data_IF_207977757002
#
_entry.id   IF_207977757002
#
_cell.length_a   1.000
_cell.length_b   1.000
_cell.length_c   1.000
_cell.angle_alpha   90.00
_cell.angle_beta   90.00
_cell.angle_gamma   90.00
#
_symmetry.space_group_name_H-M   'P 1'
#
loop_
_entity.id
_entity.type
_entity.pdbx_description
1 polymer ?
#
# COMPACT_ATOMS: atom_id res chain seq x y z
N UNK A 1 -45.14 27.83 29.89
CA UNK A 1 -44.59 26.00 30.32
C UNK A 1 -44.49 25.43 29.19
N UNK A 2 -45.36 25.33 28.10
CA UNK A 2 -45.10 24.94 27.40
C UNK A 2 -44.00 24.86 25.89
N UNK A 3 -44.08 26.06 25.48
CA UNK A 3 -43.34 26.57 24.80
C UNK A 3 -41.97 25.97 24.52
N UNK A 4 -41.37 25.76 25.97
CA UNK A 4 -40.12 25.66 25.46
C UNK A 4 -39.42 24.49 25.41
N UNK A 5 -40.51 23.14 25.61
CA UNK A 5 -40.15 21.70 25.03
C UNK A 5 -40.44 21.67 23.75
N UNK A 6 -40.91 22.18 22.59
CA UNK A 6 -40.79 22.17 21.59
C UNK A 6 -39.69 22.51 20.84
N UNK A 7 -39.38 23.58 21.06
CA UNK A 7 -37.46 24.19 20.51
C UNK A 7 -36.92 23.14 20.49
N UNK A 8 -36.63 22.37 21.90
CA UNK A 8 -35.53 21.45 22.35
C UNK A 8 -35.67 20.56 21.05
N UNK A 9 -36.78 20.08 20.89
CA UNK A 9 -37.46 19.12 19.81
C UNK A 9 -36.88 18.81 18.62
N UNK A 10 -37.13 20.35 18.15
CA UNK A 10 -36.55 20.59 16.76
C UNK A 10 -34.91 21.08 16.31
N UNK A 11 -34.60 20.81 17.59
CA UNK A 11 -32.98 20.89 17.74
C UNK A 11 -32.29 19.44 17.27
N UNK A 12 -32.55 18.37 17.74
CA UNK A 12 -32.69 16.88 17.59
C UNK A 12 -33.11 16.35 16.20
N UNK A 13 -33.67 16.97 15.50
CA UNK A 13 -34.41 16.31 14.56
C UNK A 13 -33.82 17.03 13.27
N UNK A 14 -32.81 17.95 13.21
CA UNK A 14 -32.19 18.35 12.00
C UNK A 14 -30.82 18.18 11.45
N UNK A 15 -29.89 16.61 12.40
CA UNK A 15 -28.75 15.99 12.16
C UNK A 15 -28.80 14.81 11.72
N UNK A 16 -29.68 14.84 10.90
CA UNK A 16 -29.74 13.33 10.51
C UNK A 16 -30.31 13.74 8.13
N UNK A 17 -29.74 14.43 7.71
CA UNK A 17 -29.22 14.42 6.13
C UNK A 17 -28.13 15.50 6.02
N UNK A 18 -27.16 14.75 6.44
CA UNK A 18 -25.49 15.49 6.02
C UNK A 18 -25.06 13.72 5.73
N UNK A 19 -25.22 13.40 4.69
CA UNK A 19 -24.62 12.16 4.45
C UNK A 19 -25.08 11.29 2.71
N UNK A 20 -24.16 11.98 2.00
CA UNK A 20 -23.97 11.75 0.74
C UNK A 20 -23.19 13.04 -0.25
N UNK A 21 -22.76 14.22 0.29
CA UNK A 21 -21.85 15.32 -0.28
C UNK A 21 -20.54 15.16 0.21
N UNK A 22 -19.99 14.49 0.73
CA UNK A 22 -18.79 14.27 1.06
C UNK A 22 -17.91 13.03 0.49
N UNK A 23 -18.39 12.37 -0.71
CA UNK A 23 -17.82 11.74 -1.59
C UNK A 23 -17.27 13.00 -2.80
N UNK A 24 -17.32 14.04 -2.69
CA UNK A 24 -16.88 14.67 -4.16
C UNK A 24 -15.72 15.72 -3.32
N UNK A 25 -15.43 16.09 -2.11
CA UNK A 25 -14.05 16.66 -1.21
C UNK A 25 -13.08 15.87 -1.01
N UNK A 26 -12.48 14.14 -1.24
CA UNK A 26 -11.83 13.62 -0.83
C UNK A 26 -10.71 13.65 -2.64
N UNK A 27 -9.76 13.87 -2.15
CA UNK A 27 -8.41 13.41 -3.29
C UNK A 27 -8.50 12.45 -4.03
N UNK A 28 -9.28 12.43 -5.36
CA UNK A 28 -9.86 11.45 -6.13
C UNK A 28 -8.70 10.30 -6.63
N UNK A 29 -7.31 11.07 -6.10
CA UNK A 29 -5.62 10.14 -6.52
C UNK A 29 -5.55 9.00 -6.04
N UNK A 30 -5.07 8.05 -6.37
CA UNK A 30 -4.65 7.20 -5.75
C UNK A 30 -3.01 7.50 -6.02
N UNK A 31 -2.52 7.38 -4.74
CA UNK A 31 -0.60 7.36 -4.97
C UNK A 31 -0.43 6.11 -4.26
N UNK A 32 0.60 5.72 -5.02
CA UNK A 32 1.91 4.92 -4.65
C UNK A 32 2.94 5.26 -4.60
N UNK A 33 3.79 5.39 -3.31
CA UNK A 33 5.37 6.08 -3.44
C UNK A 33 6.66 5.06 -2.49
N UNK A 34 7.52 5.34 -3.35
CA UNK A 34 8.33 4.56 -2.90
C UNK A 34 9.52 4.81 -2.02
N UNK A 35 9.24 4.72 -0.69
CA UNK A 35 10.05 5.07 0.17
C UNK A 35 11.57 4.67 0.41
N UNK A 36 11.54 3.33 0.17
CA UNK A 36 12.57 2.36 0.35
C UNK A 36 12.60 1.20 -0.52
N UNK A 37 13.87 0.71 -1.35
CA UNK A 37 14.48 1.61 -1.33
C UNK A 37 14.78 2.44 -1.69
N UNK A 38 16.02 2.99 -1.94
CA UNK A 38 16.43 4.25 -2.81
C UNK A 38 18.21 4.58 -3.34
N UNK A 39 17.87 5.37 -4.50
CA UNK A 39 19.25 5.09 -5.20
C UNK A 39 20.53 5.52 -4.36
N UNK A 40 21.72 5.11 -4.27
CA UNK A 40 22.66 5.41 -3.10
C UNK A 40 23.77 4.13 -3.58
N UNK A 41 24.81 4.25 -2.40
CA UNK A 41 25.04 2.93 -1.55
C UNK A 41 24.95 2.97 -0.11
N UNK A 42 24.89 1.86 0.23
CA UNK A 42 24.46 1.52 1.78
C UNK A 42 24.79 0.25 2.11
N UNK A 43 24.87 0.31 3.69
CA UNK A 43 25.60 -0.89 3.75
C UNK A 43 24.50 -2.40 3.88
N UNK A 44 25.70 -3.34 3.25
CA UNK A 44 24.34 -4.69 2.98
C UNK A 44 24.01 -5.05 3.97
N UNK A 45 22.53 -4.88 4.04
CA UNK A 45 21.73 -5.11 5.70
C UNK A 45 21.38 -6.88 5.11
N UNK A 46 20.85 -7.70 6.33
CA UNK A 46 20.04 -8.76 6.28
C UNK A 46 18.96 -8.88 6.20
N UNK A 47 18.04 -7.39 6.56
CA UNK A 47 16.54 -6.48 6.18
C UNK A 47 16.54 -5.16 5.52
N UNK A 48 16.74 -5.77 3.67
CA UNK A 48 16.41 -4.27 3.40
C UNK A 48 14.91 -4.51 3.36
N UNK A 49 14.67 -3.07 4.06
CA UNK A 49 13.01 -2.59 4.08
C UNK A 49 13.04 -2.38 3.14
N UNK A 50 11.61 -2.60 2.34
CA UNK A 50 10.66 -2.38 0.95
C UNK A 50 9.79 -1.70 1.77
N UNK A 51 9.36 -0.40 1.63
CA UNK A 51 8.59 0.66 2.26
C UNK A 51 8.08 1.46 1.29
N UNK A 52 6.67 1.00 0.90
CA UNK A 52 5.47 2.20 -0.08
C UNK A 52 4.67 2.76 1.14
N UNK A 53 4.25 4.30 0.69
CA UNK A 53 3.70 5.05 1.03
C UNK A 53 2.38 5.06 0.01
N UNK A 54 0.85 4.65 0.18
CA UNK A 54 -0.34 4.63 -0.29
C UNK A 54 -1.36 5.60 0.22
N UNK A 55 -1.63 6.98 -0.63
CA UNK A 55 -2.33 7.59 -0.38
C UNK A 55 -3.75 7.19 -0.57
N UNK A 56 -4.63 7.65 0.11
CA UNK A 56 -6.23 7.26 -0.63
C UNK A 56 -6.16 5.26 -0.94
N UNK A 57 -5.83 4.91 0.03
CA UNK A 57 -5.85 3.32 -0.13
C UNK A 57 -7.05 2.91 -0.23
N UNK A 58 -8.43 3.50 0.14
CA UNK A 58 -9.60 3.24 0.08
C UNK A 58 -10.09 3.15 -1.67
N UNK A 59 -9.28 3.22 -2.49
CA UNK A 59 -9.55 3.67 -3.83
C UNK A 59 -8.89 2.34 -4.46
N UNK A 60 -8.20 1.42 -3.68
CA UNK A 60 -7.33 0.00 -4.17
C UNK A 60 -8.59 -0.63 -5.10
N UNK A 61 -9.39 -0.42 -3.73
CA UNK A 61 -10.26 -2.07 -4.45
C UNK A 61 -11.23 -1.66 -5.35
N UNK A 62 -11.52 -0.06 -5.30
CA UNK A 62 -12.51 0.40 -6.89
C UNK A 62 -11.31 -0.22 -8.40
N UNK A 63 -10.20 0.65 -7.70
CA UNK A 63 -9.33 0.27 -8.77
C UNK A 63 -8.73 -1.36 -9.33
N UNK A 64 -9.27 -2.43 -8.29
CA UNK A 64 -8.56 -3.63 -8.62
C UNK A 64 -7.24 -3.96 -8.17
N UNK A 65 -6.99 -2.64 -7.68
CA UNK A 65 -5.17 -3.08 -6.80
C UNK A 65 -5.28 -3.88 -6.21
N UNK A 66 -4.75 -4.94 -6.19
CA UNK A 66 -4.86 -6.19 -5.22
C UNK A 66 -3.27 -6.15 -4.59
N UNK A 67 -2.38 -6.10 -5.11
CA UNK A 67 -1.22 -6.19 -4.59
C UNK A 67 -0.28 -4.83 -5.69
N UNK A 68 0.83 -4.63 -4.35
CA UNK A 68 2.29 -4.00 -5.29
C UNK A 68 3.28 -5.22 -5.49
N UNK A 69 3.58 -5.42 -6.05
CA UNK A 69 4.47 -6.47 -6.51
C UNK A 69 5.95 -5.76 -6.42
N UNK A 70 6.96 -6.38 -6.14
CA UNK A 70 8.58 -5.97 -6.23
C UNK A 70 9.27 -6.94 -6.51
N UNK A 71 10.53 -7.06 -6.79
CA UNK A 71 11.42 -7.81 -7.51
C UNK A 71 13.07 -7.30 -6.98
N UNK A 72 13.96 -7.90 -6.86
CA UNK A 72 15.38 -7.50 -6.77
C UNK A 72 16.26 -8.34 -7.82
N UNK A 73 17.10 -7.70 -8.27
CA UNK A 73 17.82 -8.47 -9.23
C UNK A 73 19.40 -7.76 -8.96
N UNK A 74 20.19 -8.92 -8.36
CA UNK A 74 21.58 -8.37 -8.67
C UNK A 74 22.46 -8.07 -9.96
N UNK A 75 22.76 -6.64 -10.77
CA UNK A 75 23.50 -6.35 -12.12
C UNK A 75 24.35 -7.02 -12.34
N UNK A 76 24.45 -8.02 -13.41
CA UNK A 76 25.51 -8.41 -13.80
C UNK A 76 25.53 -10.56 -13.81
N UNK A 77 24.16 -10.65 -12.97
CA UNK A 77 24.49 -12.09 -13.32
C UNK A 77 23.22 -12.24 -14.41
N UNK A 78 23.77 -12.66 -15.30
CA UNK A 78 23.43 -12.91 -16.98
C UNK A 78 21.96 -13.61 -16.75
N UNK A 79 20.80 -14.43 -15.85
CA UNK A 79 20.39 -15.36 -15.93
C UNK A 79 18.80 -13.98 -15.21
N UNK A 80 18.10 -13.81 -16.15
CA UNK A 80 16.35 -13.67 -16.09
C UNK A 80 15.85 -13.86 -14.47
N UNK A 81 16.69 -14.20 -13.57
CA UNK A 81 16.16 -14.92 -12.35
C UNK A 81 16.47 -13.77 -11.46
N UNK A 82 15.32 -13.03 -10.90
CA UNK A 82 15.12 -12.71 -9.55
C UNK A 82 16.06 -13.07 -8.26
N UNK A 83 16.71 -12.33 -7.69
CA UNK A 83 17.55 -12.86 -6.60
C UNK A 83 16.43 -12.51 -5.46
N UNK A 84 15.02 -12.47 -5.60
CA UNK A 84 14.37 -12.07 -4.36
C UNK A 84 12.91 -10.94 -5.07
N UNK A 85 11.99 -11.72 -4.63
CA UNK A 85 10.54 -11.10 -5.19
C UNK A 85 9.73 -11.70 -3.72
N UNK A 86 8.45 -10.18 -3.78
CA UNK A 86 7.39 -10.24 -2.97
C UNK A 86 6.08 -9.70 -3.20
N UNK A 87 5.08 -9.96 -2.91
CA UNK A 87 3.94 -9.01 -3.12
C UNK A 87 3.26 -8.73 -1.87
N UNK A 88 2.98 -7.13 -1.39
CA UNK A 88 2.47 -6.90 -0.34
C UNK A 88 0.74 -6.75 -0.97
N UNK A 89 0.26 -7.28 -0.16
CA UNK A 89 -1.71 -7.16 -0.34
C UNK A 89 -2.14 -6.20 0.06
N UNK A 90 -3.12 -5.75 -0.91
CA UNK A 90 -3.37 -4.37 -0.55
C UNK A 90 -5.19 -4.59 -0.52
N UNK A 91 -5.66 -5.85 -1.05
CA UNK A 91 -6.91 -6.36 -0.61
C UNK A 91 -7.56 -6.21 0.38
N UNK A 92 -7.26 -6.25 1.54
CA UNK A 92 -7.49 -6.13 2.96
C UNK A 92 -7.29 -4.55 3.34
N UNK A 93 -7.03 -3.94 2.36
CA UNK A 93 -7.63 -2.19 2.61
C UNK A 93 -8.82 -1.92 2.82
N UNK A 94 -9.40 -1.39 3.54
CA UNK A 94 -10.92 -0.39 3.46
C UNK A 94 -10.94 0.80 3.92
N UNK A 95 -12.35 1.39 3.91
CA UNK A 95 -12.86 2.58 4.18
C UNK A 95 -12.07 2.95 4.89
N UNK A 96 -11.55 2.74 6.66
CA UNK A 96 -11.76 2.87 7.84
C UNK A 96 -9.61 3.07 7.74
N UNK A 97 -9.27 2.43 6.40
CA UNK A 97 -7.51 2.62 6.39
C UNK A 97 -6.78 4.08 6.26
N UNK A 98 -6.27 4.05 7.47
CA UNK A 98 -5.45 5.64 7.67
C UNK A 98 -5.27 6.13 5.61
N UNK A 99 -4.99 7.43 5.93
CA UNK A 99 -4.18 7.75 4.42
C UNK A 99 -3.32 8.73 5.04
N UNK A 100 -1.77 8.36 4.81
CA UNK A 100 -1.11 7.67 4.12
C UNK A 100 -0.86 6.22 4.75
N UNK A 101 -1.56 5.25 4.47
CA UNK A 101 -1.27 3.56 4.54
C UNK A 101 0.25 3.45 4.26
N UNK A 102 0.87 3.01 5.46
CA UNK A 102 2.42 2.10 5.24
C UNK A 102 2.49 1.21 4.96
N UNK A 103 3.50 0.80 3.72
CA UNK A 103 3.21 -0.99 2.84
C UNK A 103 4.85 -1.17 3.38
N UNK A 104 4.54 -2.53 4.22
CA UNK A 104 6.03 -2.46 4.50
C UNK A 104 6.58 -4.43 3.99
N UNK A 105 7.49 -4.60 3.15
CA UNK A 105 8.05 -5.95 3.62
C UNK A 105 9.49 -5.72 3.68
N UNK A 106 10.14 -6.77 3.80
CA UNK A 106 12.03 -6.85 3.12
C UNK A 106 11.94 -7.72 2.72
N UNK A 107 13.77 -7.63 2.40
CA UNK A 107 14.55 -8.84 1.64
C UNK A 107 15.48 -9.32 2.33
N UNK A 108 16.13 -10.69 2.47
CA UNK A 108 17.58 -11.14 3.04
C UNK A 108 18.37 -10.94 2.04
N UNK A 109 18.16 -11.20 0.88
CA UNK A 109 19.25 -11.25 -0.13
C UNK A 109 20.05 -10.40 -0.27
N UNK A 110 20.32 -9.36 0.27
CA UNK A 110 21.48 -8.20 0.56
C UNK A 110 22.77 -8.50 1.89
N UNK A 111 22.18 -9.71 2.41
CA UNK A 111 23.01 -9.88 3.61
C UNK A 111 24.25 -9.75 3.37
N UNK A 112 24.83 -9.34 3.64
CA UNK A 112 27.06 -9.45 3.56
C UNK A 112 27.17 -9.53 2.51
N UNK A 113 26.33 -9.21 1.32
CA UNK A 113 26.27 -9.06 -0.32
C UNK A 113 26.94 -7.79 -0.78
N UNK A 114 27.97 -6.96 -1.19
CA UNK A 114 27.97 -6.24 -1.90
C UNK A 114 27.97 -6.44 -2.92
N UNK A 115 27.20 -5.46 -3.82
CA UNK A 115 26.43 -5.45 -5.26
C UNK A 115 26.25 -4.04 -6.05
N UNK A 116 26.19 -3.86 -6.85
CA UNK A 116 24.86 -3.50 -7.99
C UNK A 116 23.49 -4.33 -7.74
N UNK A 117 22.75 -3.10 -7.38
CA UNK A 117 20.96 -4.13 -7.34
C UNK A 117 20.31 -3.28 -8.47
N UNK A 118 19.16 -3.57 -8.78
CA UNK A 118 17.70 -3.31 -9.77
C UNK A 118 16.96 -3.71 -8.93
N UNK A 119 15.94 -2.59 -8.31
CA UNK A 119 14.69 -3.16 -7.41
C UNK A 119 14.12 -2.44 -8.94
N UNK A 120 12.89 -3.41 -9.03
CA UNK A 120 11.56 -3.08 -10.02
C UNK A 120 10.40 -3.22 -8.98
N UNK A 121 9.48 -2.74 -9.36
CA UNK A 121 8.18 -3.03 -8.46
C UNK A 121 7.08 -2.20 -9.78
N UNK A 122 5.76 -2.72 -9.01
CA UNK A 122 4.65 -2.60 -9.90
C UNK A 122 3.48 -2.65 -9.42
N UNK A 123 2.18 -1.93 -10.16
CA UNK A 123 1.00 -2.30 -9.79
C UNK A 123 0.56 -3.21 -10.97
N UNK A 124 -0.45 -3.77 -10.66
CA UNK A 124 -1.95 -4.07 -11.39
C UNK A 124 -3.40 -3.45 -11.43
N UNK A 125 -3.78 -2.45 -12.27
CA UNK A 125 -5.11 -1.68 -11.74
C UNK A 125 -5.93 -1.72 -13.39
N UNK A 126 -7.04 -1.72 -13.13
CA UNK A 126 -8.42 -1.89 -13.62
C UNK A 126 -9.26 -0.46 -13.82
N UNK A 127 -9.25 -0.05 -15.20
CA UNK A 127 -9.94 1.29 -15.94
C UNK A 127 -10.93 0.78 -16.37
N UNK A 128 -12.42 0.98 -15.94
CA UNK A 128 -13.47 0.68 -16.90
C UNK A 128 -13.82 1.96 -17.65
N UNK A 129 -14.69 1.54 -18.93
CA UNK A 129 -14.87 2.52 -19.74
C UNK A 129 -16.16 2.50 -18.67
N UNK A 130 -16.45 3.62 -19.74
CA UNK A 130 -18.18 4.20 -19.28
C UNK A 130 -18.91 3.44 -20.16
N UNK A 131 -18.75 2.47 -21.11
CA UNK A 131 -19.44 1.30 -21.66
C UNK A 131 -20.03 0.74 -21.04
N UNK A 132 -20.88 0.39 -19.76
CA UNK A 132 -21.72 -0.47 -19.04
C UNK A 132 -22.57 -1.35 -19.81
N UNK A 133 -22.31 -2.41 -20.54
CA UNK A 133 -23.66 -3.21 -21.42
C UNK A 133 -24.03 -3.75 -20.65
N UNK A 134 -25.54 -3.36 -20.72
CA UNK A 134 -26.72 -4.48 -19.92
C UNK A 134 -26.60 -6.27 -20.85
N UNK A 135 -26.54 -7.04 -20.44
CA UNK A 135 -26.31 -8.58 -21.02
C UNK A 135 -27.04 -9.24 -20.23
N UNK A 136 -28.16 -9.82 -20.98
CA UNK A 136 -28.89 -11.00 -20.74
C UNK A 136 -28.03 -12.49 -20.90
N UNK A 137 -27.53 -13.31 -20.28
CA UNK A 137 -27.43 -14.89 -19.83
C UNK A 137 -28.50 -15.52 -20.86
N UNK A 138 -27.91 -16.77 -21.25
CA UNK A 138 -28.61 -17.69 -21.88
C UNK A 138 -30.16 -18.15 -21.27
N UNK A 139 -29.94 -17.90 -19.90
CA UNK A 139 -31.02 -18.63 -18.70
C UNK A 139 -32.19 -17.09 -18.97
N UNK A 140 -31.54 -15.85 -19.42
CA UNK A 140 -32.39 -14.53 -19.57
C UNK A 140 -32.27 -13.81 -18.40
N UNK A 141 -31.33 -14.36 -17.53
CA UNK A 141 -30.96 -12.99 -16.41
C UNK A 141 -30.17 -11.69 -17.07
N UNK A 142 -30.65 -10.76 -16.44
CA UNK A 142 -30.20 -9.52 -16.68
C UNK A 142 -28.75 -9.43 -16.08
N UNK A 143 -28.15 -8.79 -16.81
CA UNK A 143 -26.71 -8.41 -15.73
C UNK A 143 -26.49 -7.08 -16.42
N UNK A 144 -24.67 -6.74 -16.06
CA UNK A 144 -24.22 -5.37 -16.64
C UNK A 144 -22.80 -6.29 -16.95
N UNK A 145 -22.44 -5.77 -17.72
CA UNK A 145 -20.95 -5.82 -18.09
C UNK A 145 -20.21 -4.51 -18.23
N UNK A 146 -19.63 -4.16 -17.22
CA UNK A 146 -18.54 -3.32 -17.36
C UNK A 146 -17.24 -3.86 -17.92
N UNK A 147 -16.59 -3.11 -19.16
CA UNK A 147 -15.69 -3.43 -20.09
C UNK A 147 -14.09 -3.00 -18.68
N UNK A 148 -13.54 -3.59 -18.66
CA UNK A 148 -12.72 -3.38 -17.37
C UNK A 148 -11.24 -4.04 -18.58
N UNK A 149 -10.51 -2.86 -18.63
CA UNK A 149 -9.08 -2.98 -19.07
C UNK A 149 -8.26 -3.28 -17.59
N UNK A 150 -7.62 -4.71 -18.12
CA UNK A 150 -6.77 -4.60 -17.06
C UNK A 150 -5.30 -3.88 -17.14
N UNK A 151 -4.87 -2.75 -16.70
CA UNK A 151 -3.70 -2.02 -17.26
C UNK A 151 -2.54 -2.54 -16.24
N UNK A 152 -1.25 -3.24 -16.62
CA UNK A 152 -0.64 -2.65 -15.96
C UNK A 152 0.33 -1.35 -16.12
N UNK A 153 0.91 -0.51 -14.98
CA UNK A 153 1.50 0.57 -15.28
C UNK A 153 2.47 0.30 -16.29
N UNK A 154 2.87 0.43 -17.27
CA UNK A 154 3.72 0.28 -18.77
C UNK A 154 5.02 1.12 -18.54
N UNK A 155 4.97 2.04 -17.42
CA UNK A 155 6.33 2.07 -16.43
C UNK A 155 6.21 1.05 -15.56
N UNK A 156 7.32 0.13 -16.16
CA UNK A 156 7.98 -0.60 -14.76
C UNK A 156 8.84 0.38 -14.04
N UNK A 157 8.34 0.67 -12.66
CA UNK A 157 9.53 1.20 -12.14
C UNK A 157 10.69 0.66 -11.50
N UNK A 158 11.59 1.10 -11.85
CA UNK A 158 12.69 0.42 -11.64
C UNK A 158 14.11 1.76 -11.15
N UNK A 159 14.80 1.29 -9.79
CA UNK A 159 15.78 2.29 -9.49
C UNK A 159 17.39 1.28 -9.47
N UNK A 160 18.23 1.67 -9.34
CA UNK A 160 19.39 1.22 -9.21
C UNK A 160 19.98 1.57 -7.81
N UNK A 161 20.80 0.95 -7.19
CA UNK A 161 21.83 1.42 -5.70
C UNK A 161 22.69 0.25 -5.60
N UNK A 162 23.83 0.75 -4.94
CA UNK A 162 24.91 -0.29 -4.37
C UNK A 162 25.13 -0.67 -3.06
N UNK A 163 24.93 -1.72 -2.31
CA UNK A 163 25.88 -2.23 -1.23
C UNK A 163 26.95 -2.38 -1.83
N UNK A 164 27.63 -1.91 -0.06
CA UNK A 164 29.18 -1.60 -0.04
C UNK A 164 29.57 -1.67 1.54
N UNK A 165 29.86 -2.86 2.36
CA UNK A 165 30.93 -2.56 3.65
C UNK A 165 31.56 -1.18 3.96
N UNK A 166 31.78 -1.14 5.17
CA UNK A 166 32.13 0.95 5.60
C UNK A 166 31.18 1.85 4.99
N UNK A 167 29.86 1.65 4.40
CA UNK A 167 28.78 3.36 4.60
C UNK A 167 27.81 2.75 5.51
N UNK A 168 26.90 3.72 5.31
CA UNK A 168 25.99 3.45 6.51
C UNK A 168 24.70 3.09 5.71
N UNK A 169 24.10 2.03 6.88
CA UNK A 169 23.14 1.43 6.51
C UNK A 169 21.86 1.93 6.19
N UNK A 170 21.10 1.81 5.45
CA UNK A 170 19.60 2.87 5.06
C UNK A 170 18.23 3.01 6.11
N UNK A 171 18.71 4.05 6.60
CA UNK A 171 17.55 4.22 8.00
C UNK A 171 16.42 4.67 7.62
N UNK A 172 15.26 3.76 7.86
CA UNK A 172 13.86 4.75 7.59
C UNK A 172 13.50 5.70 7.93
N UNK A 173 14.11 5.94 8.72
CA UNK A 173 14.07 7.33 9.45
C UNK A 173 14.21 8.69 8.17
N UNK A 174 15.91 8.36 7.62
CA UNK A 174 16.46 9.11 6.95
C UNK A 174 15.84 9.05 5.11
N UNK A 175 14.99 8.27 5.01
CA UNK A 175 14.19 7.99 4.03
C UNK A 175 13.14 8.61 4.05
N UNK A 176 12.31 8.65 5.10
CA UNK A 176 11.37 9.54 5.68
C UNK A 176 11.15 10.69 5.91
N UNK A 177 12.65 11.56 6.23
CA UNK A 177 12.84 12.72 6.53
C UNK A 177 13.15 13.40 5.41
N UNK A 178 13.68 12.98 3.83
CA UNK A 178 13.99 13.64 3.16
C UNK A 178 12.84 14.63 2.63
N UNK A 179 13.24 16.10 2.45
CA UNK A 179 12.15 17.02 2.36
C UNK A 179 12.15 17.03 0.70
N UNK A 180 12.97 15.93 0.29
CA UNK A 180 13.44 15.82 -1.42
C UNK A 180 12.17 15.24 -1.59
N UNK A 181 11.21 15.55 -2.36
CA UNK A 181 10.11 15.67 -2.70
C UNK A 181 10.11 14.22 -3.65
N UNK A 182 9.35 13.13 -2.91
CA UNK A 182 9.16 11.67 -3.93
C UNK A 182 9.71 11.86 -4.86
N UNK A 183 10.46 11.45 -5.26
CA UNK A 183 10.56 10.97 -7.56
C UNK A 183 9.38 10.61 -7.93
N UNK A 184 9.01 11.98 -8.84
CA UNK A 184 7.29 11.29 -9.76
C UNK A 184 8.22 10.32 -10.15
N UNK A 185 9.75 9.58 -10.68
CA UNK A 185 9.96 8.39 -11.23
C UNK A 185 9.50 7.50 -10.15
N UNK A 186 9.32 7.45 -9.00
CA UNK A 186 9.45 6.33 -7.88
C UNK A 186 8.07 6.74 -7.58
N UNK A 187 7.16 7.23 -8.39
CA UNK A 187 5.61 7.25 -7.57
C UNK A 187 4.53 7.01 -8.37
N UNK A 188 3.55 5.65 -8.84
CA UNK A 188 2.18 5.97 -9.48
C UNK A 188 0.79 7.14 -9.10
N UNK A 189 0.78 7.88 -9.86
CA UNK A 189 -0.18 8.40 -9.34
C UNK A 189 -1.61 7.96 -10.09
N UNK A 190 -3.01 7.75 -9.79
CA UNK A 190 -4.16 7.33 -10.79
C UNK A 190 -5.27 8.33 -10.66
N UNK A 191 -5.75 9.29 -11.63
CA UNK A 191 -6.77 10.22 -10.84
C UNK A 191 -8.10 9.05 -11.34
N UNK A 192 -8.43 9.12 -10.28
CA UNK A 192 -10.10 8.14 -10.64
C UNK A 192 -11.28 9.38 -10.90
N UNK A 193 -11.81 9.74 -11.71
CA UNK A 193 -12.22 10.56 -12.14
C UNK A 193 -13.63 10.58 -11.49
N UNK A 194 -14.30 8.78 -11.79
CA UNK A 194 -15.96 8.51 -11.34
C UNK A 194 -15.35 7.20 -10.59
N UNK A 195 -16.60 6.58 -10.23
CA UNK A 195 -16.64 5.13 -9.97
C UNK A 195 -18.03 4.70 -10.17
N UNK A 196 -17.76 4.05 -11.06
CA UNK A 196 -19.19 3.16 -11.77
C UNK A 196 -19.46 1.76 -10.37
N UNK A 197 -20.63 2.05 -9.85
CA UNK A 197 -21.20 0.43 -9.58
C UNK A 197 -21.13 -0.45 -10.54
N UNK A 198 -20.92 -1.57 -9.80
CA UNK A 198 -19.85 -2.74 -10.10
C UNK A 198 -21.49 -3.72 -10.29
N UNK A 199 -22.27 -4.17 -11.17
CA UNK A 199 -23.72 -4.98 -11.23
C UNK A 199 -22.99 -6.20 -9.95
N UNK A 200 -23.88 -6.93 -9.60
CA UNK A 200 -23.32 -8.06 -8.85
C UNK A 200 -22.72 -9.38 -9.11
N UNK A 201 -22.61 -9.42 -10.59
CA UNK A 201 -22.56 -10.26 -11.39
C UNK A 201 -21.18 -9.52 -12.30
N UNK A 202 -20.04 -10.45 -12.67
CA UNK A 202 -19.02 -10.15 -13.67
C UNK A 202 -18.54 -10.70 -14.45
N UNK A 203 -18.40 -10.50 -15.62
CA UNK A 203 -18.07 -11.72 -17.03
C UNK A 203 -16.68 -10.90 -17.24
N UNK A 204 -15.46 -11.81 -17.40
CA UNK A 204 -14.29 -10.67 -17.48
C UNK A 204 -13.40 -11.91 -18.69
N UNK A 205 -13.55 -11.09 -19.58
CA UNK A 205 -13.00 -11.26 -20.56
C UNK A 205 -13.44 -12.31 -21.65
N UNK A 206 -12.83 -14.20 -22.00
CA UNK A 206 -13.42 -15.06 -23.35
C UNK A 206 -14.30 -15.94 -22.12
N UNK A 207 -14.48 -15.68 -20.56
CA UNK A 207 -14.79 -17.09 -19.28
C UNK A 207 -16.43 -16.68 -19.73
N UNK A 208 -16.88 -18.11 -19.90
CA UNK A 208 -18.33 -18.57 -19.85
C UNK A 208 -18.65 -18.13 -18.09
N UNK A 209 -18.31 -17.82 -17.16
CA UNK A 209 -18.20 -17.51 -15.77
C UNK A 209 -18.82 -16.57 -15.20
N UNK A 210 -19.63 -15.95 -14.82
CA UNK A 210 -20.51 -14.92 -14.08
C UNK A 210 -19.55 -15.30 -12.67
N UNK A 211 -19.03 -13.78 -11.93
CA UNK A 211 -18.51 -14.07 -10.60
C UNK A 211 -18.82 -12.51 -10.11
N UNK A 212 -19.36 -12.43 -8.33
CA UNK A 212 -19.33 -11.27 -8.01
C UNK A 212 -18.07 -10.94 -7.27
N UNK A 213 -17.49 -9.88 -7.50
CA UNK A 213 -16.10 -9.19 -6.74
C UNK A 213 -16.30 -9.01 -5.51
N UNK A 214 -16.61 -9.70 -4.71
CA UNK A 214 -17.39 -9.42 -2.98
C UNK A 214 -16.41 -8.28 -2.50
N UNK A 215 -14.95 -8.46 -2.97
CA UNK A 215 -14.07 -7.49 -2.63
C UNK A 215 -14.07 -6.21 -3.25
N UNK A 216 -14.60 -6.30 -4.39
CA UNK A 216 -14.83 -4.68 -5.46
C UNK A 216 -16.51 -4.36 -5.83
N UNK A 217 -17.03 -3.64 -5.03
CA UNK A 217 -18.41 -3.03 -5.54
C UNK A 217 -18.66 -1.97 -6.40
N UNK A 218 -17.49 -1.61 -6.85
CA UNK A 218 -17.36 -0.32 -7.66
C UNK A 218 -16.00 0.00 -8.89
N UNK A 219 -16.19 -0.07 -9.68
CA UNK A 219 -15.08 0.35 -10.64
C UNK A 219 -14.84 1.57 -10.76
N UNK A 220 -13.16 1.78 -10.25
CA UNK A 220 -12.89 3.30 -10.69
C UNK A 220 -12.94 3.33 -12.60
N UNK A 221 -13.23 4.45 -13.17
CA UNK A 221 -12.82 5.25 -14.34
C UNK A 221 -12.11 6.59 -14.18
N UNK A 222 -11.34 6.16 -14.92
CA UNK A 222 -9.60 6.96 -14.32
C UNK A 222 -9.70 8.08 -15.71
N UNK A 223 -9.44 9.34 -14.89
CA UNK A 223 -9.19 10.92 -15.68
C UNK A 223 -7.49 10.69 -16.32
N UNK A 224 -7.13 12.09 -16.84
CA UNK A 224 -6.03 12.27 -17.22
C UNK A 224 -5.02 11.71 -16.22
N UNK A 225 -3.90 10.99 -15.91
CA UNK A 225 -2.77 11.47 -15.04
C UNK A 225 -2.34 12.83 -14.72
N UNK A 226 -2.09 12.41 -12.88
CA UNK A 226 -1.46 13.62 -12.30
C UNK A 226 -0.56 14.07 -12.71
N UNK A 227 0.01 15.06 -13.01
CA UNK A 227 1.63 15.43 -13.58
C UNK A 227 2.13 15.84 -12.59
N UNK A 228 1.49 15.54 -10.92
CA UNK A 228 2.06 16.06 -9.92
C UNK A 228 2.22 14.70 -8.69
N UNK A 229 3.36 14.46 -8.19
CA UNK A 229 3.36 13.96 -7.26
C UNK A 229 3.47 14.61 -5.72
N UNK A 230 2.28 13.96 -4.71
CA UNK A 230 2.49 14.79 -3.61
C UNK A 230 3.65 14.77 -2.76
N UNK A 231 3.72 15.37 -1.38
CA UNK A 231 4.76 15.55 -1.20
C UNK A 231 5.21 13.88 0.07
N UNK A 232 6.28 13.56 0.05
CA UNK A 232 6.86 12.46 0.88
C UNK A 232 6.71 13.04 2.84
N UNK A 233 6.57 14.18 2.82
CA UNK A 233 7.11 14.53 4.33
C UNK A 233 6.27 14.16 5.21
N UNK A 234 6.62 12.86 6.22
CA UNK A 234 5.79 12.65 6.99
C UNK A 234 6.16 13.14 9.14
N UNK A 235 5.20 13.08 9.27
CA UNK A 235 5.85 13.78 10.80
C UNK A 235 6.80 12.51 11.41
N UNK A 236 7.08 13.26 13.20
CA UNK A 236 7.87 12.51 13.74
C UNK A 236 7.72 11.08 14.08
N UNK A 237 6.08 11.48 14.29
CA UNK A 237 5.54 10.14 14.73
C UNK A 237 4.96 8.78 13.64
N UNK A 238 5.16 9.46 12.43
CA UNK A 238 4.42 8.16 11.49
C UNK A 238 5.65 8.08 11.50
N UNK A 239 7.15 8.48 11.52
CA UNK A 239 8.57 7.96 10.80
C UNK A 239 9.04 7.22 12.19
N UNK A 240 8.59 7.36 13.54
CA UNK A 240 9.35 6.76 14.54
C UNK A 240 8.48 4.95 14.38
N UNK A 241 7.07 4.98 14.40
CA UNK A 241 6.23 4.39 14.20
C UNK A 241 6.77 2.77 13.19
N UNK A 242 7.57 3.79 11.96
CA UNK A 242 7.44 2.72 10.61
C UNK A 242 8.55 2.14 11.15
N UNK A 243 9.88 2.98 11.71
CA UNK A 243 11.21 2.36 11.94
C UNK A 243 11.37 1.22 13.09
N UNK A 244 10.23 1.97 14.17
CA UNK A 244 10.10 0.65 14.81
C UNK A 244 9.78 -0.39 14.25
N UNK A 245 8.71 -0.19 13.67
CA UNK A 245 8.05 -1.91 12.66
C UNK A 245 8.92 -2.58 11.99
N UNK A 246 9.89 -1.97 11.14
CA UNK A 246 10.74 -2.37 10.19
C UNK A 246 11.82 -2.76 11.39
N UNK A 247 12.47 -2.43 12.18
CA UNK A 247 13.59 -3.35 13.00
C UNK A 247 12.77 -4.27 14.24
N UNK A 248 11.62 -4.44 14.24
CA UNK A 248 10.50 -5.97 14.70
C UNK A 248 10.87 -6.64 13.65
N UNK A 249 11.02 -6.72 12.49
CA UNK A 249 10.10 -7.73 11.68
C UNK A 249 12.18 -8.25 11.36
N UNK A 250 13.26 -7.24 11.58
CA UNK A 250 14.62 -7.60 11.41
C UNK A 250 14.98 -8.45 12.75
N UNK A 251 14.43 -7.90 13.96
CA UNK A 251 14.34 -9.38 15.46
C UNK A 251 13.44 -10.29 14.68
N UNK A 252 12.48 -9.96 14.01
CA UNK A 252 12.04 -11.69 14.14
C UNK A 252 12.27 -13.07 12.89
N UNK A 253 13.23 -12.05 12.21
CA UNK A 253 13.65 -12.71 10.78
C UNK A 253 15.43 -13.16 11.60
N UNK A 254 15.71 -12.68 12.89
CA UNK A 254 16.98 -13.33 13.33
C UNK A 254 16.62 -14.39 14.54
N UNK A 255 15.36 -14.35 15.21
CA UNK A 255 14.79 -15.36 16.31
C UNK A 255 14.71 -16.60 15.70
N UNK A 256 16.06 -17.41 15.53
CA UNK A 256 15.69 -18.84 15.41
C UNK A 256 15.13 -18.94 16.83
N UNK A 257 13.88 -20.18 16.69
CA UNK A 257 13.01 -20.61 17.55
C UNK A 257 14.43 -21.77 18.49
N UNK A 258 14.81 -21.70 19.99
CA UNK A 258 15.82 -22.45 20.10
C UNK A 258 15.18 -23.96 19.77
N UNK A 259 15.91 -25.01 19.02
CA UNK A 259 15.67 -26.16 19.23
C UNK A 259 16.61 -26.35 20.12
N UNK A 260 15.77 -27.53 21.46
CA UNK A 260 16.29 -27.63 22.55
C UNK A 260 17.73 -27.36 22.96
N UNK A 261 18.17 -26.71 23.72
CA UNK A 261 19.40 -27.00 23.90
C UNK A 261 19.99 -24.94 23.71
N UNK A 262 19.30 -23.90 24.25
CA UNK A 262 20.46 -22.63 25.10
C UNK A 262 19.09 -21.46 25.43
N UNK A 263 18.88 -21.20 26.44
CA UNK A 263 18.52 -20.79 27.20
C UNK A 263 18.94 -19.12 27.06
N UNK A 264 20.45 -19.03 26.49
CA UNK A 264 20.46 -17.61 26.89
C UNK A 264 20.55 -17.02 25.75
N UNK A 265 19.63 -17.42 24.20
CA UNK A 265 19.44 -16.74 22.98
C UNK A 265 18.00 -16.40 22.82
N UNK A 266 17.55 -16.65 23.66
CA UNK A 266 16.00 -16.20 24.11
C UNK A 266 15.45 -14.99 24.58
N UNK A 267 16.32 -14.66 25.68
CA UNK A 267 16.35 -13.68 26.32
C UNK A 267 16.25 -12.22 26.20
N UNK A 268 17.24 -11.89 24.92
CA UNK A 268 17.56 -11.28 24.05
C UNK A 268 16.09 -10.59 22.68
N UNK A 269 15.77 -11.51 22.46
CA UNK A 269 14.08 -11.41 21.66
C UNK A 269 13.33 -10.83 22.64
N UNK A 270 13.15 -11.60 23.40
CA UNK A 270 12.02 -11.03 24.18
C UNK A 270 12.15 -9.78 25.02
N UNK A 271 13.31 -9.51 25.63
CA UNK A 271 13.61 -8.45 26.34
C UNK A 271 13.27 -7.05 25.03
N UNK A 272 13.73 -7.37 23.55
CA UNK A 272 13.68 -6.61 22.81
C UNK A 272 12.38 -6.40 21.92
N UNK A 273 11.59 -7.53 21.80
CA UNK A 273 10.16 -7.48 21.32
C UNK A 273 9.42 -6.87 23.09
N UNK A 274 9.33 -7.01 24.04
CA UNK A 274 8.93 -5.62 25.03
C UNK A 274 9.31 -4.52 24.96
N UNK A 275 10.46 -4.12 24.55
CA UNK A 275 11.00 -2.76 24.25
C UNK A 275 9.88 -2.05 23.02
N UNK A 276 9.96 -2.99 21.89
CA UNK A 276 9.05 -2.79 20.84
C UNK A 276 7.79 -2.73 20.84
N UNK A 277 6.95 -3.62 21.85
CA UNK A 277 5.28 -3.66 22.20
C UNK A 277 4.81 -2.65 23.20
N UNK A 278 6.30 -2.26 24.03
CA UNK A 278 6.10 -0.94 25.03
C UNK A 278 6.34 0.45 24.38
N UNK A 279 7.03 0.34 23.27
CA UNK A 279 7.04 1.48 22.85
C UNK A 279 6.01 1.84 21.50
N UNK A 280 5.50 0.86 21.00
CA UNK A 280 4.46 0.23 20.47
C UNK A 280 2.88 0.70 21.10
N UNK A 281 2.62 0.57 22.73
CA UNK A 281 2.02 0.73 23.84
C UNK A 281 2.15 2.13 24.31
N UNK A 282 3.10 2.31 24.10
CA UNK A 282 3.18 3.95 24.98
C UNK A 282 2.79 5.43 23.12
N UNK A 283 3.10 4.65 22.46
CA UNK A 283 2.67 5.75 21.14
C UNK A 283 1.38 5.30 20.79
N UNK A 284 0.15 3.89 20.90
CA UNK A 284 -0.70 3.38 20.43
C UNK A 284 -2.36 4.56 21.60
N UNK A 285 -1.48 5.16 22.25
CA UNK A 285 -2.41 5.80 23.32
C UNK A 285 -2.82 7.36 22.48
N UNK A 286 -1.99 7.52 21.34
CA UNK A 286 -2.56 8.89 21.19
C UNK A 286 -3.75 8.60 19.46
N UNK A 287 -4.27 7.89 19.78
CA UNK A 287 -5.19 7.50 18.57
C UNK A 287 -6.17 7.05 18.91
N UNK A 288 -7.39 8.28 19.57
CA UNK A 288 -8.43 7.26 19.59
C UNK A 288 -9.36 8.94 18.93
#
# INVERSE_FOLDING_TARGET
MAYFLAIFLFLFASRSLASLSDIYDTPRVFEVQLISPRNGTWEPTANMPIIFAIKNPRLASPLGVSYISWRFAKLGTFSDQYSDSGDIKLQTLNGSTPSPYIAIDHSSVMGKVEAEWVFVWDISFSNCSNDVTDVQDEDGREGRVATTNIWRDGKINRLQFTTRNATTAMSVEAAMSSDDTCRLSDTIALNVHDLLPLPGWIRTGDQSQWYAPTWRPSCANLGPTPTTASSCAFNGTTRSSVAAQVSYYGCKSNCTLPGERSAASSSNCFNSLLFAVLLCMALGVILN
#
